data_IF_330228436483
#
_entry.id   IF_330228436483
#
_cell.length_a   1.000
_cell.length_b   1.000
_cell.length_c   1.000
_cell.angle_alpha   90.00
_cell.angle_beta   90.00
_cell.angle_gamma   90.00
#
_symmetry.space_group_name_H-M   'P 1'
#
loop_
_entity.id
_entity.type
_entity.pdbx_description
1 polymer ?
#
# COMPACT_ATOMS: atom_id res chain seq x y z
N UNK A 1 15.06 -5.85 -6.87
CA UNK A 1 14.44 -5.98 -6.36
C UNK A 1 14.10 -3.87 -5.90
N UNK A 2 12.05 -3.97 -6.24
CA UNK A 2 11.97 -2.26 -6.62
C UNK A 2 11.82 -1.74 -4.73
N UNK A 3 12.31 -0.41 -4.65
CA UNK A 3 12.33 0.21 -3.50
C UNK A 3 10.77 0.65 -2.46
N UNK A 4 9.87 0.16 -3.62
CA UNK A 4 8.47 -0.35 -2.80
C UNK A 4 7.90 -0.46 -4.37
N UNK A 5 6.70 -1.81 -3.79
CA UNK A 5 5.28 -1.93 -4.47
C UNK A 5 4.27 -2.28 -3.40
N UNK A 6 3.64 -1.27 -4.26
CA UNK A 6 2.46 -1.17 -3.66
C UNK A 6 1.05 -2.32 -3.77
N UNK A 7 1.38 -2.80 -4.80
CA UNK A 7 0.16 -4.72 -4.62
C UNK A 7 1.24 -5.18 -3.58
N UNK A 8 2.61 -5.37 -3.29
CA UNK A 8 3.11 -6.26 -2.44
C UNK A 8 2.66 -5.73 -1.08
N UNK A 9 2.55 -4.26 -0.71
CA UNK A 9 2.12 -3.83 0.77
C UNK A 9 1.05 -4.13 0.79
N UNK A 10 -0.30 -4.36 -0.21
CA UNK A 10 -1.67 -4.57 -0.23
C UNK A 10 -1.78 -5.95 0.23
N UNK A 11 -1.06 -6.94 -0.40
CA UNK A 11 -1.02 -8.20 0.06
C UNK A 11 -0.30 -8.80 1.17
N UNK A 12 0.70 -8.32 1.53
CA UNK A 12 0.72 -8.23 3.12
C UNK A 12 0.29 -8.19 4.20
N UNK A 13 -0.42 -6.58 3.89
CA UNK A 13 -1.47 -6.05 5.14
C UNK A 13 -2.46 -7.17 5.28
N UNK A 14 -3.04 -7.47 3.99
CA UNK A 14 -3.89 -8.76 4.30
C UNK A 14 -3.77 -9.63 4.79
N UNK A 15 -2.49 -10.11 4.44
CA UNK A 15 -2.19 -11.61 5.20
C UNK A 15 -1.46 -10.91 6.62
N UNK A 16 -1.16 -10.29 7.07
CA UNK A 16 -0.77 -9.95 8.36
C UNK A 16 -2.32 -9.75 9.39
N UNK A 17 -2.76 -9.57 8.41
CA UNK A 17 -4.65 -8.96 9.24
C UNK A 17 -5.14 -10.48 9.28
N UNK A 18 -5.30 -11.49 8.63
CA UNK A 18 -5.56 -12.82 8.49
C UNK A 18 -4.64 -13.16 9.45
N UNK A 19 -3.57 -13.37 9.87
CA UNK A 19 -2.92 -13.81 11.06
C UNK A 19 -3.17 -13.11 12.38
N UNK A 20 -4.02 -12.43 12.12
CA UNK A 20 -4.71 -11.70 13.65
C UNK A 20 -3.04 -10.59 14.07
N UNK A 21 -2.39 -9.98 13.27
CA UNK A 21 -1.04 -9.14 13.81
C UNK A 21 -1.34 -8.12 13.92
N UNK A 22 -2.67 -8.01 12.95
CA UNK A 22 -2.77 -6.44 12.77
C UNK A 22 -4.07 -5.94 12.42
N UNK A 23 -4.42 -5.06 12.25
CA UNK A 23 -6.02 -4.43 12.15
C UNK A 23 -5.69 -3.25 11.14
N UNK A 24 -6.70 -2.84 10.40
CA UNK A 24 -7.10 -1.84 9.22
C UNK A 24 -7.34 -0.43 10.00
N UNK A 25 -6.64 0.39 9.53
CA UNK A 25 -5.73 0.95 8.57
C UNK A 25 -4.05 0.42 8.59
N UNK A 26 -3.74 -0.38 7.88
CA UNK A 26 -2.10 -0.81 8.25
C UNK A 26 -1.01 0.12 7.73
N UNK A 27 -0.01 0.29 8.54
CA UNK A 27 1.08 0.98 8.07
C UNK A 27 2.27 0.31 7.47
N UNK A 28 2.40 0.04 6.53
CA UNK A 28 4.11 -0.55 6.12
C UNK A 28 4.95 0.37 5.68
N UNK A 29 5.88 0.05 6.19
CA UNK A 29 7.30 0.89 6.04
C UNK A 29 8.37 0.14 4.51
N UNK A 30 8.41 0.92 3.77
CA UNK A 30 9.28 0.17 2.66
C UNK A 30 10.52 0.38 2.61
N UNK A 31 11.23 -0.01 1.67
CA UNK A 31 12.80 -0.30 1.81
C UNK A 31 13.37 1.06 1.33
N UNK A 32 11.99 1.87 -0.06
CA UNK A 32 12.38 3.58 0.27
C UNK A 32 12.08 4.00 1.15
N UNK A 33 11.95 3.53 2.22
CA UNK A 33 11.63 4.83 3.43
C UNK A 33 10.26 5.38 3.24
N UNK A 34 9.69 5.16 2.51
CA UNK A 34 8.24 5.54 2.51
C UNK A 34 7.21 4.85 3.53
N UNK A 35 5.91 4.65 3.99
CA UNK A 35 5.02 4.61 4.86
C UNK A 35 3.75 4.64 4.08
N UNK A 36 3.39 3.76 3.54
CA UNK A 36 2.52 3.07 3.20
C UNK A 36 1.31 3.23 4.01
N UNK A 37 0.15 3.26 4.36
CA UNK A 37 -1.00 2.96 4.61
C UNK A 37 -1.76 2.33 3.78
N UNK A 38 -2.57 1.31 4.10
CA UNK A 38 -3.93 0.30 3.50
C UNK A 38 -4.66 -0.11 4.43
N UNK A 39 -5.83 0.76 3.84
CA UNK A 39 -7.25 0.57 4.06
C UNK A 39 -8.18 -0.41 3.95
N UNK A 40 -8.91 -1.31 4.35
CA UNK A 40 -9.71 -2.26 3.88
C UNK A 40 -10.80 -2.24 5.06
N UNK A 41 -11.86 -3.18 4.02
CA UNK A 41 -12.99 -3.94 4.99
C UNK A 41 -12.91 -5.31 4.64
N UNK A 42 -13.10 -5.99 6.36
CA UNK A 42 -12.92 -7.50 6.17
C UNK A 42 -14.93 -7.70 6.10
N UNK A 43 -15.44 -8.43 4.64
CA UNK A 43 -16.60 -9.15 4.51
C UNK A 43 -16.36 -10.37 3.82
N UNK A 44 -18.14 -10.88 4.13
CA UNK A 44 -17.51 -12.33 3.51
C UNK A 44 -16.94 -12.87 3.02
N UNK A 45 -15.30 -12.90 4.35
CA UNK A 45 -14.17 -13.48 4.07
C UNK A 45 -13.09 -12.90 3.06
N UNK A 46 -13.83 -11.66 2.31
CA UNK A 46 -12.83 -10.93 1.60
C UNK A 46 -12.42 -9.39 1.48
N UNK A 47 -11.03 -9.07 1.21
CA UNK A 47 -11.24 -7.60 1.66
C UNK A 47 -11.84 -6.53 0.51
N UNK A 48 -12.82 -5.72 1.06
CA UNK A 48 -13.57 -4.79 0.23
C UNK A 48 -12.98 -3.63 0.33
N UNK A 49 -13.07 -2.46 -0.53
CA UNK A 49 -13.14 -1.11 -0.77
C UNK A 49 -11.24 -0.92 -0.29
N UNK A 50 -10.37 -1.32 -0.86
CA UNK A 50 -8.74 -1.50 -0.62
C UNK A 50 -8.14 -0.28 -1.24
N UNK A 51 -7.87 0.44 -0.14
CA UNK A 51 -7.51 1.91 -0.65
C UNK A 51 -5.99 1.81 -0.12
N UNK A 52 -4.76 2.31 -1.29
CA UNK A 52 -3.67 2.20 -0.67
C UNK A 52 -3.05 3.99 -0.28
N UNK A 53 -2.59 4.40 0.67
CA UNK A 53 -2.47 5.82 0.51
C UNK A 53 -1.16 5.72 0.51
N UNK A 54 -0.11 7.11 0.46
CA UNK A 54 1.20 6.52 -0.08
C UNK A 54 1.76 8.30 -0.30
N UNK A 55 2.85 8.89 -0.38
CA UNK A 55 3.17 9.65 -1.09
C UNK A 55 3.27 9.68 -2.56
N UNK A 56 3.18 11.08 -3.50
CA UNK A 56 3.65 11.32 -4.67
C UNK A 56 4.40 12.44 -4.42
N UNK A 57 5.39 12.92 -5.13
CA UNK A 57 6.67 13.69 -5.61
C UNK A 57 7.02 14.15 -6.66
N UNK A 58 6.61 15.27 -7.50
CA UNK A 58 7.27 15.73 -8.63
C UNK A 58 8.38 15.87 -8.66
N UNK A 59 9.59 15.08 -9.36
CA UNK A 59 10.93 14.83 -9.49
C UNK A 59 11.49 15.69 -10.35
N UNK A 60 10.59 15.91 -11.27
CA UNK A 60 11.19 16.66 -13.29
C UNK A 60 9.59 17.05 -13.38
N UNK A 61 9.82 17.92 -14.35
CA UNK A 61 9.01 18.38 -15.18
C UNK A 61 9.34 18.84 -16.37
N UNK A 62 8.42 18.92 -17.77
CA UNK A 62 9.14 18.40 -19.34
C UNK A 62 8.35 18.60 -20.46
N UNK A 63 8.72 18.29 -21.27
CA UNK A 63 7.63 18.63 -22.68
C UNK A 63 7.34 17.67 -23.52
N UNK A 64 6.65 16.67 -23.55
CA UNK A 64 6.94 15.67 -24.94
C UNK A 64 5.91 16.09 -25.85
N UNK A 65 6.77 15.86 -26.86
CA UNK A 65 6.48 15.58 -28.38
C UNK A 65 5.53 14.54 -28.88
N UNK A 66 4.55 14.25 -28.65
CA UNK A 66 3.55 13.15 -29.79
C UNK A 66 3.47 13.88 -31.34
#
# INVERSE_FOLDING_TARGET
ETLACGTGVVASSILAYLQKRVKPPVHVKTRGGDVLRVHFQWVNDRARHVVLQGPARIVFEGVWHV
#
